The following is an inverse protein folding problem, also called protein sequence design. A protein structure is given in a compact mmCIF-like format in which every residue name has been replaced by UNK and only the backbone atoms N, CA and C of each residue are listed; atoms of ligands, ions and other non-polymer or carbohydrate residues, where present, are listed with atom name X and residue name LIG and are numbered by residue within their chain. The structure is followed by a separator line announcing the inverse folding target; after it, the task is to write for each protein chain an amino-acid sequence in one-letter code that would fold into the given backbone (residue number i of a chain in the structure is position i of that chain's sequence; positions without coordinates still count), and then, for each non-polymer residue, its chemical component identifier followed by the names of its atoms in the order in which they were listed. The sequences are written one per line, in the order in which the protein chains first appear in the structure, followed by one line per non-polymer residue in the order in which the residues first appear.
data_IF_136472206244
#
_entry.id   IF_136472206244
#
_cell.length_a   1.000
_cell.length_b   1.000
_cell.length_c   1.000
_cell.angle_alpha   90.00
_cell.angle_beta   90.00
_cell.angle_gamma   90.00
#
_symmetry.space_group_name_H-M   'P 1'
#
loop_
_entity.id
_entity.type
_entity.pdbx_description
1 polymer ?
#
# COMPACT_ATOMS: atom_id res chain seq x y z
N UNK A 1 8.09 -10.37 -30.26
CA UNK A 1 6.75 -10.58 -29.70
C UNK A 1 6.17 -9.39 -30.37
N UNK A 2 4.88 -9.56 -31.29
CA UNK A 2 4.24 -8.42 -31.69
C UNK A 2 2.96 -8.20 -30.10
N UNK A 3 2.65 -6.87 -30.57
CA UNK A 3 2.23 -6.37 -29.50
C UNK A 3 0.42 -6.98 -29.33
N UNK A 4 0.25 -7.71 -30.44
CA UNK A 4 -0.64 -8.91 -30.95
C UNK A 4 -0.77 -9.94 -30.34
N UNK A 5 0.41 -10.69 -29.87
CA UNK A 5 0.80 -12.10 -29.85
C UNK A 5 0.90 -12.11 -28.35
N UNK A 6 1.17 -10.91 -27.40
CA UNK A 6 1.38 -10.51 -26.12
C UNK A 6 -0.26 -10.70 -25.55
N UNK A 7 -1.18 -9.78 -26.37
CA UNK A 7 -2.90 -9.81 -26.21
C UNK A 7 -3.28 -10.99 -25.83
N UNK A 8 -2.68 -12.06 -26.75
CA UNK A 8 -3.45 -13.46 -27.23
C UNK A 8 -3.35 -14.86 -25.95
N UNK A 9 -2.35 -13.99 -25.14
CA UNK A 9 -1.84 -15.38 -24.68
C UNK A 9 -2.38 -15.38 -22.99
N UNK A 10 -3.25 -16.20 -22.26
CA UNK A 10 -4.01 -16.07 -21.73
C UNK A 10 -2.97 -15.77 -20.21
N UNK A 11 -1.88 -15.99 -20.52
CA UNK A 11 -0.90 -15.82 -18.95
C UNK A 11 -0.71 -14.82 -18.39
N UNK A 12 -0.94 -13.75 -20.17
CA UNK A 12 -0.78 -11.85 -19.64
C UNK A 12 -1.80 -11.65 -19.10
N UNK A 13 -3.33 -12.26 -19.41
CA UNK A 13 -4.35 -11.91 -18.95
C UNK A 13 -4.39 -12.09 -17.73
N UNK A 14 -4.13 -13.03 -17.05
CA UNK A 14 -4.31 -13.55 -15.54
C UNK A 14 -3.09 -12.54 -14.92
N UNK A 15 -1.96 -12.45 -15.24
CA UNK A 15 -0.77 -11.52 -14.64
C UNK A 15 -1.30 -10.04 -14.94
N UNK A 16 -1.93 -9.49 -15.74
CA UNK A 16 -3.03 -8.32 -15.83
C UNK A 16 -4.02 -7.92 -14.78
N UNK A 17 -4.54 -9.04 -14.21
CA UNK A 17 -5.84 -9.17 -13.20
C UNK A 17 -4.74 -8.60 -11.86
N UNK A 18 -3.79 -9.91 -11.85
CA UNK A 18 -2.89 -9.86 -10.42
C UNK A 18 -2.40 -8.38 -10.17
N UNK A 19 -1.97 -7.66 -11.60
CA UNK A 19 -1.51 -6.65 -11.31
C UNK A 19 -2.40 -5.58 -10.72
N UNK A 20 -3.33 -5.61 -11.44
CA UNK A 20 -4.06 -4.51 -11.50
C UNK A 20 -4.74 -4.94 -9.68
N UNK A 21 -5.00 -5.84 -9.42
CA UNK A 21 -5.26 -6.10 -7.89
C UNK A 21 -4.32 -5.95 -7.00
N UNK A 22 -3.39 -6.12 -7.30
CA UNK A 22 -2.21 -5.33 -6.61
C UNK A 22 -1.96 -3.94 -6.58
N UNK A 23 -2.30 -3.35 -7.11
CA UNK A 23 -2.22 -1.65 -7.77
C UNK A 23 -3.68 -0.75 -7.00
N UNK A 24 -4.82 -1.79 -7.08
CA UNK A 24 -5.92 -1.56 -6.60
C UNK A 24 -5.33 -1.42 -5.27
N UNK A 25 -5.46 -2.77 -4.39
CA UNK A 25 -5.52 -2.88 -3.18
C UNK A 25 -4.24 -1.68 -2.34
N UNK A 26 -3.09 -1.39 -2.81
CA UNK A 26 -2.58 -0.14 -2.41
C UNK A 26 -2.71 1.02 -2.55
N UNK A 27 -3.65 1.10 -3.34
CA UNK A 27 -4.15 2.45 -3.28
C UNK A 27 -5.17 2.00 -2.59
N UNK A 28 -6.19 1.40 -2.37
CA UNK A 28 -7.43 1.27 -1.03
C UNK A 28 -6.50 1.65 0.47
N UNK A 29 -5.33 1.00 0.49
CA UNK A 29 -4.52 1.06 1.79
C UNK A 29 -3.67 2.48 1.86
N UNK A 30 -3.60 3.16 1.32
CA UNK A 30 -3.08 4.51 1.49
C UNK A 30 -4.28 5.51 1.29
N UNK A 31 -5.30 5.39 0.54
CA UNK A 31 -6.18 6.25 0.72
C UNK A 31 -7.49 6.02 1.52
N UNK A 32 -7.49 4.61 2.07
CA UNK A 32 -8.96 4.43 3.21
C UNK A 32 -8.88 5.31 4.49
N UNK A 33 -9.44 6.03 5.21
CA UNK A 33 -9.31 6.36 6.36
C UNK A 33 -9.91 4.95 7.04
N UNK A 34 -10.56 4.40 6.79
CA UNK A 34 -10.50 3.19 7.82
C UNK A 34 -9.66 2.08 8.02
N UNK A 35 -8.66 2.15 8.70
CA UNK A 35 -7.95 1.24 9.63
C UNK A 35 -8.35 -0.44 8.62
N UNK A 36 -9.57 -0.78 9.33
CA UNK A 36 -9.73 -1.94 8.95
C UNK A 36 -10.20 -2.07 7.22
N UNK A 37 -10.55 -0.87 6.35
CA UNK A 37 -10.78 -1.26 5.43
C UNK A 37 -9.32 -0.81 4.66
N UNK A 38 -8.36 -0.05 5.49
CA UNK A 38 -6.61 -0.27 4.54
C UNK A 38 -5.84 -1.71 4.76
N UNK A 39 -6.37 -2.75 6.07
CA UNK A 39 -6.07 -3.66 6.28
C UNK A 39 -6.53 -4.69 5.34
N UNK A 40 -7.61 -4.53 4.97
CA UNK A 40 -9.01 -5.53 3.33
C UNK A 40 -7.69 -5.20 2.00
N UNK A 41 -7.23 -3.81 2.07
CA UNK A 41 -6.68 -3.75 0.82
C UNK A 41 -5.40 -4.18 0.86
N UNK A 42 -4.72 -3.99 2.09
CA UNK A 42 -3.15 -4.70 2.02
C UNK A 42 -3.50 -6.54 2.35
N UNK A 43 -4.17 -7.23 2.42
CA UNK A 43 -4.77 -9.10 2.13
C UNK A 43 -5.09 -8.69 0.79
N UNK A 44 -5.51 -7.94 0.01
CA UNK A 44 -5.46 -8.04 -1.40
C UNK A 44 -4.23 -7.64 -2.23
N UNK A 45 -3.62 -6.62 -2.09
CA UNK A 45 -1.81 -6.69 -2.39
C UNK A 45 -1.32 -7.86 -2.27
N UNK A 46 -1.10 -8.50 -1.01
CA UNK A 46 -0.63 -9.29 -0.94
C UNK A 46 -0.77 -11.05 -1.25
N UNK A 47 -2.45 -11.03 -1.21
CA UNK A 47 -2.78 -12.52 -1.98
C UNK A 47 -2.59 -12.37 -3.80
N UNK A 48 -2.94 -10.86 -4.25
CA UNK A 48 -2.07 -10.81 -5.31
C UNK A 48 -0.74 -10.98 -5.83
N UNK A 49 -0.09 -10.38 -4.73
CA UNK A 49 1.44 -10.62 -5.00
C UNK A 49 1.64 -12.15 -4.84
N UNK A 50 0.75 -13.13 -4.19
CA UNK A 50 1.58 -13.80 -3.89
C UNK A 50 0.98 -15.08 -4.92
N UNK A 51 -0.29 -14.68 -5.99
CA UNK A 51 -0.35 -15.04 -7.09
C UNK A 51 0.59 -14.57 -8.31
N UNK A 52 1.24 -13.70 -8.42
CA UNK A 52 2.25 -13.46 -9.35
C UNK A 52 3.70 -14.72 -8.51
N UNK A 53 4.29 -14.66 -7.82
CA UNK A 53 5.21 -15.71 -7.47
C UNK A 53 4.53 -16.85 -7.35
N UNK A 54 3.16 -17.37 -7.65
CA UNK A 54 2.74 -18.72 -8.61
C UNK A 54 3.00 -18.86 -9.86
N UNK A 55 3.05 -17.54 -10.61
CA UNK A 55 3.13 -17.75 -11.71
C UNK A 55 4.71 -17.42 -12.55
N UNK A 56 5.45 -17.15 -11.35
CA UNK A 56 6.82 -17.40 -11.47
C UNK A 56 7.51 -18.83 -10.62
N UNK A 57 6.94 -19.44 -10.61
CA UNK A 57 6.93 -20.41 -10.49
C UNK A 57 7.73 -21.13 -9.25
N UNK A 58 7.37 -19.65 -8.17
CA UNK A 58 7.98 -19.50 -6.81
C UNK A 58 7.41 -20.27 -5.76
N UNK A 59 6.68 -21.37 -5.68
CA UNK A 59 5.70 -21.60 -4.74
C UNK A 59 5.63 -21.71 -3.55
N UNK A 60 7.06 -21.66 -3.12
CA UNK A 60 7.27 -22.05 -1.39
C UNK A 60 7.21 -20.31 -1.01
N UNK A 61 7.21 -19.43 -1.69
CA UNK A 61 7.33 -17.88 -1.77
C UNK A 61 6.14 -17.58 -1.46
N UNK A 62 5.75 -18.01 -2.66
CA UNK A 62 3.73 -17.25 -2.37
C UNK A 62 3.13 -18.12 -1.27
N UNK A 63 3.11 -19.53 -0.71
CA UNK A 63 2.37 -19.89 0.38
C UNK A 63 3.25 -19.49 1.48
N UNK A 64 4.39 -18.95 2.04
CA UNK A 64 4.90 -18.30 2.90
C UNK A 64 4.24 -16.99 2.77
N UNK A 65 3.89 -16.10 1.62
CA UNK A 65 3.28 -15.11 1.66
C UNK A 65 2.15 -15.09 2.14
N UNK A 66 1.25 -16.04 2.08
CA UNK A 66 -0.15 -16.31 2.60
C UNK A 66 0.04 -16.59 3.83
N UNK A 67 1.09 -17.67 4.82
CA UNK A 67 0.78 -17.94 5.61
C UNK A 67 1.23 -17.23 6.72
N UNK A 68 2.31 -16.58 6.06
CA UNK A 68 2.95 -15.92 7.15
C UNK A 68 2.39 -14.77 7.29
N UNK A 69 2.46 -13.84 6.34
CA UNK A 69 2.15 -12.36 5.64
C UNK A 69 0.84 -11.99 5.96
N UNK A 70 0.06 -12.49 5.40
CA UNK A 70 -1.58 -12.37 5.39
C UNK A 70 -2.30 -13.27 6.84
N UNK A 71 -1.88 -14.29 6.91
CA UNK A 71 -2.24 -15.09 7.99
C UNK A 71 -1.79 -15.23 9.92
N UNK A 72 -0.37 -14.38 9.79
CA UNK A 72 -0.23 -13.88 11.19
C UNK A 72 0.10 -12.71 11.49
N UNK A 73 0.85 -11.94 10.36
CA UNK A 73 1.24 -10.63 10.52
C UNK A 73 0.36 -9.52 10.34
N UNK A 74 -0.55 -9.52 9.29
CA UNK A 74 -1.43 -8.49 9.19
C UNK A 74 -2.23 -8.47 10.09
N UNK A 75 -2.78 -9.89 10.58
CA UNK A 75 -3.86 -10.55 11.66
C UNK A 75 -3.60 -9.92 12.49
N UNK A 76 -2.20 -9.86 12.98
CA UNK A 76 -1.67 -9.35 14.41
C UNK A 76 -1.70 -7.76 14.32
N UNK A 77 -1.25 -7.27 13.43
CA UNK A 77 -1.11 -5.87 13.02
C UNK A 77 -2.86 -5.25 13.25
N UNK A 78 -3.49 -6.03 12.80
CA UNK A 78 -5.22 -5.75 12.88
C UNK A 78 -5.59 -5.78 14.47
N UNK A 79 -5.18 -6.79 15.05
CA UNK A 79 -5.78 -7.32 16.36
C UNK A 79 -4.89 -5.59 17.36
N UNK A 80 -3.55 -5.90 16.89
CA UNK A 80 -2.87 -4.45 17.54
C UNK A 80 -3.78 -3.06 17.45
N UNK A 81 -3.80 -2.74 16.52
CA UNK A 81 -4.80 -1.23 15.66
C UNK A 81 -5.83 -0.97 16.17
N UNK A 82 -6.43 -2.35 16.54
CA UNK A 82 -7.83 -2.27 17.14
C UNK A 82 -7.84 -1.69 18.32
N UNK A 83 -6.98 -2.18 19.12
CA UNK A 83 -6.75 -2.02 20.36
C UNK A 83 -6.02 -1.05 21.05
N UNK A 84 -5.07 -0.58 20.30
CA UNK A 84 -4.24 0.80 20.32
C UNK A 84 -5.09 2.06 20.11
N UNK A 85 -6.56 2.06 19.67
CA UNK A 85 -7.08 3.25 18.50
C UNK A 85 -7.52 4.11 19.64
N UNK A 86 -6.90 5.11 19.75
CA UNK A 86 -7.28 5.85 20.58
C UNK A 86 -8.01 7.05 19.78
N UNK A 87 -9.22 7.72 20.41
CA UNK A 87 -9.82 8.36 19.61
C UNK A 87 -9.03 9.72 19.88
N UNK A 88 -8.40 10.10 18.49
CA UNK A 88 -7.47 11.23 18.01
C UNK A 88 -8.58 12.40 18.09
N UNK A 89 -9.23 12.76 19.07
CA UNK A 89 -9.45 14.01 19.13
C UNK A 89 -8.39 14.87 18.49
N UNK A 90 -9.42 15.44 17.42
CA UNK A 90 -8.75 16.94 16.71
C UNK A 90 -9.27 18.14 17.74
N UNK A 91 -7.71 18.13 18.26
CA UNK A 91 -8.06 19.54 18.79
C UNK A 91 -7.92 20.29 17.73
N UNK A 92 -9.31 21.27 17.28
CA UNK A 92 -8.96 22.38 16.23
C UNK A 92 -8.61 23.77 16.83
N UNK A 93 -8.15 23.77 17.98
CA UNK A 93 -7.48 24.63 18.39
C UNK A 93 -5.61 25.16 17.47
N UNK A 94 -5.20 24.05 16.83
CA UNK A 94 -4.14 24.66 16.21
C UNK A 94 -4.45 25.32 14.69
N UNK A 95 -5.52 26.16 15.07
CA UNK A 95 -5.94 27.13 13.94
C UNK A 95 -4.56 28.31 13.47
N UNK A 96 -3.42 27.67 13.49
CA UNK A 96 -2.28 28.87 12.60
C UNK A 96 -3.16 29.50 11.49
N UNK A 97 -2.53 30.91 11.60
CA UNK A 97 -2.86 31.70 10.11
C UNK A 97 -2.51 30.62 9.26
N UNK A 98 -2.85 31.08 7.84
CA UNK A 98 -2.68 30.71 6.22
C UNK A 98 -1.32 31.18 6.37
N UNK A 99 -1.01 32.50 6.52
CA UNK A 99 0.89 32.27 6.40
C UNK A 99 1.53 31.87 7.37
N UNK A 100 1.67 31.09 8.27
CA UNK A 100 2.46 30.05 9.09
C UNK A 100 2.12 28.61 8.39
N UNK A 101 0.86 27.96 7.79
CA UNK A 101 1.32 27.01 6.40
C UNK A 101 2.35 26.83 5.56
N UNK A 102 2.00 28.50 4.56
CA UNK A 102 2.85 28.90 3.61
C UNK A 102 4.30 28.79 4.01
N UNK A 103 4.70 29.25 5.33
CA UNK A 103 6.34 29.15 5.55
C UNK A 103 6.68 27.97 6.10
N UNK A 104 6.00 26.90 6.66
CA UNK A 104 6.06 25.66 6.89
C UNK A 104 6.58 24.60 5.63
N UNK A 105 5.59 25.03 4.90
CA UNK A 105 6.07 24.62 4.01
C UNK A 105 7.26 25.07 2.78
N UNK A 106 7.20 26.02 2.66
CA UNK A 106 8.17 26.64 2.12
C UNK A 106 9.19 26.02 2.54
N UNK A 107 9.75 26.26 3.76
CA UNK A 107 11.38 25.46 4.85
C UNK A 107 11.11 24.59 4.28
N UNK A 108 10.24 23.20 4.67
CA UNK A 108 10.27 22.00 4.63
C UNK A 108 10.20 21.74 2.90
N UNK A 109 10.08 22.28 2.08
CA UNK A 109 10.31 21.84 0.48
C UNK A 109 11.73 22.15 0.48
N UNK A 110 12.31 23.58 1.13
CA UNK A 110 14.11 23.74 1.17
C UNK A 110 15.26 22.30 1.62
N UNK A 111 14.30 22.40 2.68
CA UNK A 111 15.36 21.51 3.46
C UNK A 111 15.66 20.14 2.20
N UNK A 112 14.15 19.80 1.78
CA UNK A 112 13.83 18.44 1.32
C UNK A 112 14.62 18.61 -0.60
N UNK A 113 14.51 19.83 -0.83
CA UNK A 113 15.61 19.93 -1.95
C UNK A 113 16.82 20.00 -1.87
N UNK A 114 17.58 20.52 -0.60
CA UNK A 114 19.11 20.57 -0.13
C UNK A 114 19.26 19.01 0.03
N UNK A 115 17.84 18.57 0.70
CA UNK A 115 18.61 17.13 0.72
C UNK A 115 18.69 16.17 -0.84
N UNK A 116 17.52 16.54 -1.21
CA UNK A 116 18.05 15.43 -2.58
C UNK A 116 18.62 16.31 -3.12
N UNK A 117 19.45 17.54 -3.50
CA UNK A 117 20.34 18.03 -4.27
C UNK A 117 21.82 17.19 -3.90
N UNK A 118 21.77 16.82 -2.73
CA UNK A 118 23.35 16.45 -2.22
C UNK A 118 23.39 14.41 -1.67
N UNK A 119 22.49 13.90 -2.27
CA UNK A 119 22.35 12.48 -2.48
C UNK A 119 22.54 12.38 -4.48
#
# INVERSE_FOLDING_TARGET
MSFGDWIGQLENWIFAILAVGTLSGAFLVVHSRNVIHSALGLVLTLGSSAGLFLMLGAEFVAWTLVMVYIGAVIVLFLFGIMITRAPLGYESDLSHPMSVKVTAAIVSGSMFALIGWAF
#
